data_IF_521305474920
#
_entry.id   IF_521305474920
#
_cell.length_a   1.000
_cell.length_b   1.000
_cell.length_c   1.000
_cell.angle_alpha   90.00
_cell.angle_beta   90.00
_cell.angle_gamma   90.00
#
_symmetry.space_group_name_H-M   'P 1'
#
loop_
_entity.id
_entity.type
_entity.pdbx_description
1 polymer ?
#
# COMPACT_ATOMS: atom_id res chain seq x y z
N UNK A 1 23.23 -1.19 6.08
CA UNK A 1 21.22 -0.13 6.12
C UNK A 1 20.75 -1.99 6.56
N UNK A 2 19.39 -1.55 7.28
CA UNK A 2 18.21 -2.46 8.02
C UNK A 2 16.93 -2.06 7.44
N UNK A 3 16.03 -2.69 7.35
CA UNK A 3 14.97 -2.78 7.24
C UNK A 3 14.45 -1.93 8.92
N UNK A 4 13.90 -0.88 8.54
CA UNK A 4 13.23 0.22 9.75
C UNK A 4 11.76 -0.07 9.83
N UNK A 5 11.01 -0.32 8.91
CA UNK A 5 9.80 -0.20 9.18
C UNK A 5 9.04 -1.67 8.20
N UNK A 6 7.69 -1.76 8.60
CA UNK A 6 7.02 -2.77 7.72
C UNK A 6 5.75 -2.45 7.78
N UNK A 7 5.36 -2.23 6.61
CA UNK A 7 3.76 -2.26 6.42
C UNK A 7 2.86 -2.98 5.85
N UNK A 8 1.66 -3.48 6.42
CA UNK A 8 0.53 -4.19 5.20
C UNK A 8 -0.88 -3.07 5.13
N UNK A 9 -1.53 -3.07 4.24
CA UNK A 9 -2.69 -2.56 3.64
C UNK A 9 -3.47 -3.21 3.08
N UNK A 10 -4.26 -4.27 4.09
CA UNK A 10 -5.36 -5.29 3.94
C UNK A 10 -6.39 -4.40 2.92
N UNK A 11 -7.03 -3.71 3.17
CA UNK A 11 -7.87 -3.08 2.32
C UNK A 11 -7.44 -2.05 1.71
N UNK A 12 -7.49 -1.97 0.21
CA UNK A 12 -7.08 -0.69 -0.98
C UNK A 12 -8.12 0.58 -0.42
N UNK A 13 -7.71 1.69 0.34
CA UNK A 13 -7.36 3.24 0.19
C UNK A 13 -7.80 3.31 1.90
N UNK A 14 -7.66 1.91 3.07
CA UNK A 14 -7.63 2.47 3.96
C UNK A 14 -6.55 2.62 5.03
N UNK A 15 -6.14 2.90 5.86
CA UNK A 15 -5.07 3.26 6.21
C UNK A 15 -4.29 1.71 6.73
N UNK A 16 -2.49 2.10 6.85
CA UNK A 16 -1.86 0.63 6.45
C UNK A 16 -1.54 0.18 8.61
N UNK A 17 -0.87 -0.95 8.27
CA UNK A 17 -0.61 -1.07 10.27
C UNK A 17 0.91 -1.33 9.82
N UNK A 18 1.92 -1.04 11.44
CA UNK A 18 2.58 -1.53 10.88
C UNK A 18 3.04 -3.13 11.73
N UNK A 19 4.08 -3.82 10.97
CA UNK A 19 4.18 -4.77 11.98
C UNK A 19 6.04 -5.36 11.79
N UNK A 20 6.10 -6.25 12.74
CA UNK A 20 7.37 -6.54 12.99
C UNK A 20 7.93 -7.62 12.00
N UNK A 21 6.85 -8.84 11.74
CA UNK A 21 7.29 -9.55 10.63
C UNK A 21 6.29 -8.95 9.72
N UNK A 22 6.82 -9.87 7.89
CA UNK A 22 5.60 -9.83 6.96
C UNK A 22 6.19 -11.10 5.82
N UNK A 23 5.35 -11.83 5.51
CA UNK A 23 5.50 -13.11 4.13
C UNK A 23 5.61 -12.14 3.11
N UNK A 24 6.79 -11.99 2.60
CA UNK A 24 6.44 -11.64 0.82
C UNK A 24 5.84 -12.50 0.17
N UNK A 25 5.20 -11.86 -0.92
CA UNK A 25 4.60 -12.76 -1.79
C UNK A 25 4.67 -12.38 -3.33
N UNK A 26 4.61 -12.54 -4.23
CA UNK A 26 4.62 -12.02 -5.59
C UNK A 26 3.50 -11.17 -6.03
N UNK A 27 2.32 -10.65 -5.65
CA UNK A 27 2.04 -9.80 -6.02
C UNK A 27 1.34 -8.91 -4.67
N UNK A 28 2.75 -9.02 -3.51
CA UNK A 28 2.36 -8.11 -1.92
C UNK A 28 2.63 -8.98 -1.11
N UNK A 29 3.15 -8.25 -0.32
CA UNK A 29 3.34 -8.70 1.43
C UNK A 29 1.74 -9.71 1.44
N UNK A 30 2.07 -11.14 2.04
CA UNK A 30 0.75 -11.98 2.88
C UNK A 30 -0.63 -10.69 2.84
N UNK A 31 -1.28 -11.37 2.42
CA UNK A 31 -2.81 -10.03 2.73
C UNK A 31 -2.72 -8.50 2.11
N UNK A 32 -1.89 -8.04 1.59
CA UNK A 32 -1.40 -7.00 1.46
C UNK A 32 -2.43 -6.34 0.16
N UNK A 33 -3.55 -5.34 0.52
CA UNK A 33 -4.51 -4.57 -0.81
C UNK A 33 -5.09 -5.78 -1.21
N UNK A 34 -5.67 -7.27 -0.63
CA UNK A 34 -6.31 -8.36 -0.98
C UNK A 34 -8.00 -7.91 -1.29
N UNK A 35 -8.18 -7.15 -0.60
CA UNK A 35 -9.81 -6.52 -0.73
C UNK A 35 -9.56 -5.11 -0.71
N UNK A 36 -11.01 -4.52 -1.10
CA UNK A 36 -11.26 -3.17 -1.62
C UNK A 36 -12.88 -2.89 -1.73
N UNK A 37 -12.66 -1.73 -1.81
CA UNK A 37 -14.54 -1.42 -1.78
C UNK A 37 -14.10 -0.74 -2.83
N UNK A 38 -15.77 -0.88 -3.27
CA UNK A 38 -16.41 -0.71 -4.77
C UNK A 38 -17.65 -0.32 -4.63
N UNK A 39 -17.80 0.73 -5.70
CA UNK A 39 -19.48 1.33 -5.95
C UNK A 39 -19.89 0.30 -6.95
N UNK A 40 -21.25 0.17 -6.56
CA UNK A 40 -22.04 -0.42 -7.39
C UNK A 40 -21.83 -0.95 -9.07
N UNK A 41 -21.05 0.06 -9.79
CA UNK A 41 -20.85 -0.54 -10.87
C UNK A 41 -19.49 -0.80 -10.86
N UNK A 42 -18.46 -1.23 -10.19
CA UNK A 42 -17.88 -1.87 -9.84
C UNK A 42 -16.29 -1.20 -9.41
N UNK A 43 -15.98 -0.19 -9.83
CA UNK A 43 -15.15 1.31 -9.39
C UNK A 43 -14.58 1.27 -8.28
N UNK A 44 -13.44 1.50 -8.09
CA UNK A 44 -13.08 1.40 -6.95
C UNK A 44 -13.32 2.51 -6.31
N UNK A 45 -13.29 2.55 -4.73
CA UNK A 45 -13.75 3.71 -3.79
C UNK A 45 -12.13 4.25 -3.41
N UNK A 46 -11.46 5.43 -3.89
CA UNK A 46 -10.19 6.36 -3.21
C UNK A 46 -10.01 6.92 -2.04
N UNK A 47 -9.63 7.02 -1.48
CA UNK A 47 -8.92 8.03 -0.54
C UNK A 47 -8.85 9.24 -1.23
N UNK A 48 -8.38 9.17 -2.40
CA UNK A 48 -8.74 10.80 -2.93
C UNK A 48 -9.91 11.24 -3.02
N UNK A 49 -10.43 10.55 -3.08
CA UNK A 49 -12.03 11.02 -2.89
C UNK A 49 -12.63 11.42 -1.73
N UNK A 50 -12.19 10.25 -0.84
CA UNK A 50 -12.52 9.95 0.32
C UNK A 50 -11.46 9.83 1.60
N UNK A 51 -11.32 10.90 1.80
CA UNK A 51 -9.51 10.80 2.58
C UNK A 51 -9.93 10.67 4.10
N UNK A 52 -11.37 10.12 4.51
CA UNK A 52 -11.42 9.88 6.00
C UNK A 52 -11.60 8.41 5.63
N UNK A 53 -11.08 7.52 4.81
CA UNK A 53 -11.42 5.78 4.93
C UNK A 53 -9.55 5.95 5.50
N UNK A 54 -8.46 6.55 5.62
CA UNK A 54 -7.29 6.50 6.07
C UNK A 54 -7.32 6.17 7.30
N UNK A 55 -8.26 7.22 7.96
CA UNK A 55 -8.80 6.99 9.61
C UNK A 55 -8.80 5.59 10.31
N UNK A 56 -9.53 5.25 9.27
CA UNK A 56 -9.80 3.28 9.43
C UNK A 56 -8.25 2.63 8.90
N UNK A 57 -8.29 1.83 9.60
CA UNK A 57 -7.76 0.11 9.23
C UNK A 57 -8.21 -0.89 9.14
N UNK A 58 -7.43 -1.87 8.34
CA UNK A 58 -8.43 -3.33 8.72
C UNK A 58 -7.06 -4.57 9.08
N UNK A 59 -7.21 -5.67 9.59
CA UNK A 59 -6.51 -6.67 10.14
C UNK A 59 -7.19 -7.87 9.62
N UNK A 60 -6.43 -8.89 9.27
CA UNK A 60 -6.36 -9.80 8.70
C UNK A 60 -6.43 -11.08 10.33
N UNK A 61 -7.33 -11.39 10.85
CA UNK A 61 -7.45 -12.30 12.07
C UNK A 61 -8.19 -13.82 11.65
N UNK A 62 -7.47 -15.08 11.04
CA UNK A 62 -7.61 -16.12 10.23
C UNK A 62 -8.12 -15.57 9.49
N UNK A 63 -9.80 -16.06 9.39
CA UNK A 63 -10.67 -15.61 8.60
C UNK A 63 -11.06 -14.59 8.19
N UNK A 64 -10.98 -13.90 9.26
CA UNK A 64 -11.82 -12.56 9.35
C UNK A 64 -10.93 -11.64 9.45
N UNK A 65 -11.82 -10.37 8.68
CA UNK A 65 -11.27 -8.90 8.17
C UNK A 65 -12.00 -8.20 9.62
N UNK A 66 -11.12 -7.54 10.13
CA UNK A 66 -11.66 -6.72 11.23
C UNK A 66 -11.16 -5.46 11.18
N UNK A 67 -11.94 -4.52 10.74
CA UNK A 67 -11.97 -2.74 11.00
C UNK A 67 -11.93 -2.48 11.89
N UNK A 68 -10.70 -1.32 12.07
CA UNK A 68 -10.56 -0.60 13.29
C UNK A 68 -10.33 1.08 12.89
N UNK A 69 -11.01 2.03 14.01
CA UNK A 69 -10.24 3.35 14.11
C UNK A 69 -9.31 3.28 14.59
N UNK A 70 -8.13 4.00 13.51
CA UNK A 70 -6.96 4.07 14.31
C UNK A 70 -6.85 4.72 15.17
N UNK A 71 -7.31 5.93 15.47
CA UNK A 71 -7.45 7.09 16.74
C UNK A 71 -7.17 6.45 18.31
N UNK A 72 -7.81 5.50 18.40
CA UNK A 72 -8.21 4.84 19.40
C UNK A 72 -8.41 3.36 19.63
N UNK A 73 -8.00 2.78 18.48
CA UNK A 73 -7.91 1.43 17.77
C UNK A 73 -9.58 0.66 18.24
N UNK A 74 -10.70 1.49 18.34
CA UNK A 74 -11.82 0.90 18.58
C UNK A 74 -12.38 -0.27 17.44
N UNK A 75 -12.80 -1.41 17.54
CA UNK A 75 -13.48 -2.15 16.83
C UNK A 75 -14.47 -1.99 16.03
N UNK A 76 -14.64 -1.56 14.85
CA UNK A 76 -16.15 -1.25 14.37
C UNK A 76 -17.00 -2.36 13.60
N UNK A 77 -16.48 -3.40 13.30
CA UNK A 77 -17.06 -4.84 12.48
C UNK A 77 -15.93 -5.77 12.14
N UNK A 78 -16.03 -6.86 11.99
CA UNK A 78 -16.03 -7.81 11.50
C UNK A 78 -16.45 -8.45 10.55
N UNK A 79 -15.55 -8.78 9.08
CA UNK A 79 -16.11 -9.84 8.30
C UNK A 79 -15.68 -11.02 8.24
N UNK A 80 -16.20 -12.34 8.65
CA UNK A 80 -16.08 -13.40 8.40
C UNK A 80 -16.78 -14.09 7.48
N UNK A 81 -15.51 -15.06 6.62
CA UNK A 81 -15.76 -15.52 5.14
C UNK A 81 -14.91 -14.80 4.55
N UNK A 82 -14.26 -13.71 4.67
CA UNK A 82 -13.86 -12.55 3.96
C UNK A 82 -13.29 -12.73 2.95
N UNK A 83 -12.91 -14.21 2.86
CA UNK A 83 -12.15 -14.35 1.59
C UNK A 83 -13.30 -15.52 0.39
N UNK A 84 -13.73 -15.79 1.17
CA UNK A 84 -15.53 -16.68 0.25
C UNK A 84 -16.34 -15.48 -0.48
N UNK A 85 -16.23 -15.50 -1.75
CA UNK A 85 -17.23 -14.74 -2.66
C UNK A 85 -18.49 -15.34 -2.50
N UNK A 86 -19.14 -14.66 -2.82
CA UNK A 86 -21.00 -15.05 -3.34
C UNK A 86 -20.80 -15.49 -4.67
N UNK A 87 -20.31 -14.41 -5.60
CA UNK A 87 -20.00 -14.39 -6.99
C UNK A 87 -18.99 -13.36 -7.51
N UNK A 88 -19.03 -13.90 -8.73
CA UNK A 88 -17.38 -12.94 -9.63
C UNK A 88 -18.67 -11.65 -10.22
N UNK A 89 -18.04 -10.16 -10.07
CA UNK A 89 -18.19 -9.35 -10.34
C UNK A 89 -16.91 -8.27 -11.29
N UNK A 90 -16.96 -7.77 -12.05
CA UNK A 90 -16.12 -7.26 -13.31
C UNK A 90 -16.25 -5.46 -11.91
N UNK A 91 -14.72 -5.36 -11.41
CA UNK A 91 -14.14 -4.27 -11.08
C UNK A 91 -13.25 -3.35 -11.88
N UNK A 92 -12.69 -2.46 -11.57
CA UNK A 92 -11.65 -1.42 -12.29
C UNK A 92 -11.18 -0.91 -10.98
N UNK A 93 -9.68 -0.89 -11.00
CA UNK A 93 -8.19 -0.11 -10.42
C UNK A 93 -7.63 0.52 -11.92
N UNK A 94 -7.94 1.56 -11.60
CA UNK A 94 -7.51 2.75 -12.67
C UNK A 94 -7.97 2.39 -14.74
N UNK A 95 -7.03 2.22 -14.93
CA UNK A 95 -7.46 1.46 -16.62
C UNK A 95 -7.30 0.24 -16.49
N UNK A 96 -7.37 -0.52 -15.39
CA UNK A 96 -7.19 -1.56 -15.37
C UNK A 96 -8.52 -2.59 -14.82
N UNK A 97 -9.28 -3.54 -15.91
CA UNK A 97 -10.77 -4.09 -15.74
C UNK A 97 -10.41 -5.74 -15.18
N UNK A 98 -11.00 -6.08 -14.46
CA UNK A 98 -10.73 -7.74 -14.06
C UNK A 98 -12.00 -8.06 -12.96
N UNK A 99 -11.40 -9.76 -12.85
CA UNK A 99 -13.12 -10.43 -12.16
C UNK A 99 -12.57 -9.92 -10.73
N UNK A 100 -13.36 -10.25 -9.73
CA UNK A 100 -12.93 -10.34 -8.43
C UNK A 100 -13.98 -10.76 -7.80
N UNK A 101 -14.16 -11.44 -6.32
CA UNK A 101 -15.12 -12.28 -5.62
C UNK A 101 -15.52 -10.99 -5.12
N UNK A 102 -17.03 -10.81 -5.12
CA UNK A 102 -18.01 -9.79 -4.26
C UNK A 102 -18.17 -10.72 -2.86
N UNK A 103 -18.16 -10.23 -1.68
CA UNK A 103 -18.07 -10.25 -0.38
C UNK A 103 -19.85 -9.68 0.03
N UNK A 104 -20.53 -10.86 0.48
CA UNK A 104 -21.41 -10.47 0.96
C UNK A 104 -21.86 -10.64 2.19
N UNK A 105 -21.85 -10.09 3.32
CA UNK A 105 -22.26 -11.11 4.71
C UNK A 105 -22.82 -9.88 5.22
N UNK A 106 -23.53 -9.98 6.58
CA UNK A 106 -24.46 -9.01 7.69
C UNK A 106 -23.69 -8.30 8.51
N UNK A 107 -24.50 -7.07 8.22
CA UNK A 107 -23.58 -5.87 8.96
C UNK A 107 -22.36 -5.29 7.40
N UNK A 108 -22.19 -5.65 6.70
CA UNK A 108 -21.76 -4.55 5.60
C UNK A 108 -22.36 -3.15 5.52
N UNK A 109 -23.61 -3.07 5.37
CA UNK A 109 -23.88 -1.76 5.21
C UNK A 109 -23.56 -0.92 6.41
N UNK A 110 -23.92 -1.46 7.68
CA UNK A 110 -23.35 -0.84 8.85
C UNK A 110 -22.26 -0.10 8.74
N UNK A 111 -21.40 -1.29 8.51
CA UNK A 111 -19.57 -0.84 8.26
C UNK A 111 -19.27 0.37 7.46
N UNK A 112 -19.98 0.12 6.01
CA UNK A 112 -19.74 1.06 5.22
C UNK A 112 -20.41 2.55 5.22
N UNK A 113 -21.28 2.55 6.21
CA UNK A 113 -22.64 3.81 6.53
C UNK A 113 -20.94 4.63 7.75
N UNK A 114 -20.35 3.56 8.64
CA UNK A 114 -19.53 3.85 9.69
C UNK A 114 -18.23 4.81 8.54
N UNK A 115 -17.90 3.98 7.80
CA UNK A 115 -16.70 4.54 7.20
C UNK A 115 -16.88 5.34 6.23
N UNK A 116 -18.14 6.25 6.26
CA UNK A 116 -18.11 6.99 5.03
C UNK A 116 -18.59 6.81 3.97
N UNK A 117 -18.81 5.47 3.47
CA UNK A 117 -18.68 4.94 1.93
C UNK A 117 -20.28 4.59 2.11
N UNK A 118 -21.26 4.76 2.30
CA UNK A 118 -23.16 4.03 1.89
C UNK A 118 -23.04 3.35 0.60
N UNK A 119 -23.16 2.24 1.02
CA UNK A 119 -23.54 1.34 0.00
C UNK A 119 -22.67 0.76 -1.76
N UNK A 120 -21.29 0.76 -0.51
CA UNK A 120 -20.58 0.70 -0.90
C UNK A 120 -19.97 -1.45 -1.39
N UNK A 121 -19.22 -1.57 -1.89
CA UNK A 121 -19.74 -3.09 -1.92
C UNK A 121 -17.61 -4.03 -1.92
N UNK A 122 -17.90 -4.42 -0.75
CA UNK A 122 -16.97 -5.36 -0.25
C UNK A 122 -16.16 -6.10 -1.64
N UNK A 123 -14.82 -6.35 -2.06
CA UNK A 123 -14.36 -7.66 -2.63
C UNK A 123 -13.03 -7.92 -2.49
N UNK A 124 -13.09 -9.44 -2.86
CA UNK A 124 -11.87 -9.79 -2.74
C UNK A 124 -10.80 -10.75 -3.71
N UNK A 125 -9.39 -10.38 -3.94
CA UNK A 125 -9.18 -10.96 -4.88
C UNK A 125 -8.27 -12.24 -3.89
N UNK A 126 -8.57 -13.30 -5.18
CA UNK A 126 -8.05 -14.61 -4.57
C UNK A 126 -7.29 -14.73 -5.19
N UNK A 127 -6.79 -16.34 -5.12
CA UNK A 127 -5.62 -16.53 -5.68
C UNK A 127 -5.78 -16.73 -7.29
N UNK A 128 -6.75 -17.45 -7.79
CA UNK A 128 -7.00 -17.65 -9.24
C UNK A 128 -7.32 -16.07 -9.43
N UNK A 129 -7.25 -15.16 -9.32
CA UNK A 129 -7.31 -13.44 -9.98
C UNK A 129 -6.05 -13.50 -10.21
N UNK A 130 -6.12 -12.94 -11.28
CA UNK A 130 -4.88 -12.43 -12.23
C UNK A 130 -5.08 -10.62 -12.23
N UNK A 131 -3.93 -9.98 -11.81
CA UNK A 131 -3.78 -9.09 -12.62
C UNK A 131 -2.67 -8.27 -12.65
N UNK A 132 -1.90 -8.59 -13.94
CA UNK A 132 -0.50 -8.23 -14.30
C UNK A 132 -0.10 -6.64 -13.86
N UNK A 133 1.23 -6.76 -13.65
CA UNK A 133 2.19 -5.59 -13.44
C UNK A 133 2.39 -5.01 -14.59
N UNK A 134 2.56 -3.87 -15.06
CA UNK A 134 2.64 -2.64 -16.41
C UNK A 134 3.68 -3.62 -17.24
N UNK A 135 3.15 -3.96 -17.90
CA UNK A 135 4.10 -5.05 -19.16
C UNK A 135 5.57 -4.01 -19.69
N UNK A 136 5.12 -2.73 -19.34
CA UNK A 136 6.56 -2.23 -19.97
C UNK A 136 7.79 -2.35 -18.84
N UNK A 137 7.31 -2.60 -17.78
CA UNK A 137 8.32 -3.15 -16.47
C UNK A 137 8.56 -4.21 -16.06
N UNK A 138 7.76 -5.11 -16.03
CA UNK A 138 7.43 -6.34 -15.83
C UNK A 138 8.23 -7.80 -16.06
N UNK A 139 8.28 -8.67 -15.66
CA UNK A 139 8.84 -9.52 -16.02
C UNK A 139 7.52 -10.51 -16.37
N UNK A 140 7.63 -11.68 -17.08
CA UNK A 140 6.51 -12.29 -17.29
C UNK A 140 6.08 -13.28 -15.75
N UNK A 141 4.85 -13.32 -15.74
CA UNK A 141 4.14 -13.68 -14.08
C UNK A 141 4.60 -12.85 -12.95
N UNK A 142 5.07 -11.88 -13.39
CA UNK A 142 4.60 -10.38 -11.97
C UNK A 142 3.35 -10.30 -12.15
N UNK A 143 2.97 -10.15 -11.18
CA UNK A 143 1.01 -9.56 -10.82
C UNK A 143 1.56 -8.40 -9.37
N UNK A 144 0.07 -7.86 -9.48
CA UNK A 144 -0.08 -7.34 -8.39
C UNK A 144 -1.60 -7.36 -7.87
N UNK A 145 -1.72 -6.81 -6.04
CA UNK A 145 -3.26 -7.17 -5.89
C UNK A 145 -4.07 -5.70 -6.60
N UNK A 146 -4.91 -5.74 -5.34
CA UNK A 146 -5.19 -3.83 -5.29
C UNK A 146 -4.78 -2.72 -5.17
N UNK A 147 -2.97 -2.75 -5.28
CA UNK A 147 -2.08 -2.14 -5.59
C UNK A 147 -2.45 -1.29 -6.22
N UNK A 148 -1.79 0.18 -6.74
CA UNK A 148 -1.84 0.83 -7.41
C UNK A 148 -1.45 0.71 -9.09
N UNK A 149 0.28 0.17 -8.85
CA UNK A 149 0.73 -0.31 -9.99
C UNK A 149 1.38 -1.47 -9.87
N UNK A 150 2.33 -1.62 -8.36
CA UNK A 150 3.36 -2.73 -7.96
C UNK A 150 2.90 -3.77 -6.49
N UNK A 151 3.54 -4.46 -6.25
CA UNK A 151 3.53 -5.59 -5.23
C UNK A 151 3.61 -4.70 -4.14
N UNK A 152 4.95 -3.44 -3.98
CA UNK A 152 5.84 -2.93 -2.79
C UNK A 152 5.96 -1.76 -3.44
N UNK A 153 5.91 -1.42 -2.16
CA UNK A 153 7.00 0.24 -2.18
C UNK A 153 8.17 0.10 -1.25
N UNK A 154 9.18 0.70 -1.72
CA UNK A 154 10.55 0.79 -0.95
C UNK A 154 10.76 2.05 -0.46
N UNK A 155 10.86 2.81 0.19
CA UNK A 155 11.50 4.19 0.84
C UNK A 155 12.29 4.15 1.65
N UNK A 156 12.97 5.14 1.70
CA UNK A 156 14.44 5.39 2.47
C UNK A 156 14.02 6.19 3.90
N UNK A 157 14.49 5.98 4.95
CA UNK A 157 14.46 7.16 5.66
C UNK A 157 14.91 8.19 5.96
N UNK A 158 16.41 8.38 5.49
CA UNK A 158 17.13 9.71 5.29
C UNK A 158 16.68 10.67 4.48
N UNK A 159 15.94 9.99 3.14
CA UNK A 159 14.94 11.04 1.99
C UNK A 159 14.17 11.49 2.69
N UNK A 160 13.10 11.19 3.74
CA UNK A 160 12.30 10.91 4.47
C UNK A 160 12.11 12.18 5.36
N UNK A 161 13.53 12.42 5.82
CA UNK A 161 14.04 13.37 7.07
C UNK A 161 14.84 14.52 6.16
N UNK A 162 15.72 14.38 5.06
CA UNK A 162 15.61 15.13 3.65
C UNK A 162 14.13 16.21 3.61
N UNK A 163 12.93 15.43 3.18
CA UNK A 163 11.60 16.49 3.02
C UNK A 163 11.43 16.87 4.08
N UNK A 164 11.56 16.20 5.01
CA UNK A 164 10.75 17.14 6.58
C UNK A 164 11.59 18.46 6.83
N UNK A 165 13.04 17.82 6.61
CA UNK A 165 13.89 18.82 6.83
C UNK A 165 13.73 20.70 5.72
N UNK A 166 13.28 20.31 4.65
CA UNK A 166 12.92 21.16 3.51
C UNK A 166 11.38 21.77 4.04
N UNK A 167 10.90 21.39 4.77
CA UNK A 167 9.26 21.47 5.13
C UNK A 167 9.53 21.94 6.46
N UNK A 168 10.54 22.31 7.48
CA UNK A 168 10.56 22.84 8.46
C UNK A 168 10.13 21.80 9.64
N UNK A 169 9.88 20.82 9.22
CA UNK A 169 9.15 19.85 10.01
C UNK A 169 10.68 19.04 10.89
N UNK A 170 10.36 18.37 11.80
CA UNK A 170 10.86 17.84 12.77
C UNK A 170 11.12 16.29 12.46
N UNK A 171 9.77 15.65 11.40
CA UNK A 171 9.81 14.45 10.98
C UNK A 171 8.35 14.56 10.51
N UNK A 172 8.65 13.49 9.21
CA UNK A 172 7.42 13.88 8.96
C UNK A 172 6.52 11.83 8.54
N UNK A 173 5.51 11.87 8.87
CA UNK A 173 4.88 10.61 8.87
C UNK A 173 5.00 9.75 7.41
N UNK A 174 5.70 8.65 7.39
CA UNK A 174 6.33 7.64 6.23
C UNK A 174 4.93 7.05 5.90
N UNK A 175 3.43 7.19 6.36
CA UNK A 175 2.54 6.43 6.01
C UNK A 175 1.72 6.90 4.88
N UNK A 176 2.05 8.43 4.76
CA UNK A 176 1.70 9.50 3.41
C UNK A 176 2.06 8.80 2.57
N UNK A 177 3.27 8.02 2.60
CA UNK A 177 3.70 7.51 1.18
C UNK A 177 3.20 6.53 0.93
N UNK A 178 2.77 5.40 2.15
CA UNK A 178 1.98 4.72 2.08
C UNK A 178 3.21 2.93 1.45
N UNK A 179 4.09 2.91 2.35
CA UNK A 179 5.45 2.65 1.84
C UNK A 179 5.59 0.47 2.50
N UNK A 180 5.48 -0.32 1.43
CA UNK A 180 5.43 -1.93 2.35
C UNK A 180 6.48 -1.18 3.32
N UNK A 181 8.00 -1.72 2.85
CA UNK A 181 9.46 -1.49 3.44
C UNK A 181 9.82 0.01 3.52
N UNK A 182 10.09 0.15 4.71
CA UNK A 182 10.97 1.47 5.16
C UNK A 182 12.29 0.95 5.58
N UNK A 183 13.42 1.01 4.36
CA UNK A 183 15.00 0.90 4.69
C UNK A 183 15.87 2.21 5.35
N UNK A 184 16.44 1.87 6.74
CA UNK A 184 17.21 2.57 7.17
C UNK A 184 18.62 2.74 6.61
N UNK A 185 19.09 4.32 5.80
CA UNK A 185 20.21 4.41 5.89
C UNK A 185 20.69 5.86 6.10
N UNK A 186 21.71 6.35 5.89
CA UNK A 186 22.73 7.14 5.79
C UNK A 186 22.23 8.68 4.35
N UNK A 187 22.23 8.01 4.03
CA UNK A 187 22.46 8.95 2.57
C UNK A 187 20.87 9.03 2.20
N UNK A 188 20.37 10.50 1.45
CA UNK A 188 18.81 10.72 1.45
C UNK A 188 19.64 10.40 -0.52
N UNK A 189 18.12 10.15 -0.82
CA UNK A 189 17.82 9.27 -2.41
C UNK A 189 18.49 8.77 -2.69
N UNK A 190 19.37 7.94 -2.05
CA UNK A 190 20.15 6.26 -2.37
C UNK A 190 19.33 5.13 -2.95
N UNK A 191 17.69 5.43 -2.58
CA UNK A 191 17.05 4.75 -3.42
C UNK A 191 16.89 4.82 -5.05
N UNK A 192 17.59 6.07 -5.38
CA UNK A 192 16.85 5.94 -7.12
C UNK A 192 18.39 5.48 -7.34
N UNK A 193 19.51 5.24 -6.89
CA UNK A 193 20.38 4.15 -7.93
C UNK A 193 20.19 2.49 -7.46
N UNK A 194 19.02 2.20 -6.73
CA UNK A 194 19.07 0.65 -6.69
C UNK A 194 17.88 0.24 -7.75
N UNK A 195 18.69 -0.41 -8.01
CA UNK A 195 18.05 -1.81 -9.37
C UNK A 195 17.71 -2.85 -8.55
N UNK A 196 17.99 -3.23 -7.84
CA UNK A 196 17.50 -5.10 -6.76
C UNK A 196 18.06 -4.45 -5.38
N UNK A 197 17.54 -5.11 -4.16
CA UNK A 197 17.70 -5.11 -3.04
C UNK A 197 18.03 -6.31 -2.84
N UNK A 198 18.61 -6.96 -1.73
CA UNK A 198 19.03 -8.29 -0.86
C UNK A 198 17.94 -7.53 0.94
N UNK A 199 16.77 -8.58 1.08
CA UNK A 199 16.37 -7.90 2.15
C UNK A 199 16.70 -9.27 3.49
N UNK A 200 16.92 -9.29 4.07
CA UNK A 200 17.38 -10.71 4.93
C UNK A 200 17.90 -11.58 3.63
N UNK A 201 16.93 -12.89 3.76
CA UNK A 201 16.79 -13.91 2.48
C UNK A 201 15.87 -13.74 1.40
N UNK A 202 15.52 -12.92 1.28
CA UNK A 202 14.58 -11.83 0.11
C UNK A 202 15.04 -11.09 -0.50
N UNK A 203 15.10 -11.49 -1.96
CA UNK A 203 15.40 -10.10 -3.17
C UNK A 203 14.15 -9.67 -3.79
N UNK A 204 14.65 -8.38 -3.97
CA UNK A 204 13.58 -7.44 -4.50
C UNK A 204 13.89 -6.74 -5.86
N UNK A 205 13.12 -7.15 -7.22
CA UNK A 205 14.25 -6.23 -8.33
C UNK A 205 13.15 -4.76 -7.78
N UNK A 206 13.81 -3.83 -8.55
CA UNK A 206 13.31 -2.67 -7.94
C UNK A 206 13.43 -1.35 -9.81
N UNK A 207 12.35 -2.07 -10.30
CA UNK A 207 11.91 -1.92 -11.72
C UNK A 207 12.19 -0.07 -12.11
N UNK A 208 11.33 0.87 -11.55
CA UNK A 208 11.02 2.33 -11.12
C UNK A 208 11.14 2.73 -10.22
N UNK A 209 11.27 4.15 -10.19
CA UNK A 209 10.94 4.71 -9.02
C UNK A 209 9.16 5.23 -8.88
N UNK A 210 8.97 5.35 -7.93
CA UNK A 210 7.46 5.43 -7.95
C UNK A 210 7.10 7.44 -7.85
N UNK A 211 6.12 7.11 -8.72
CA UNK A 211 5.42 8.49 -9.28
C UNK A 211 4.19 9.03 -8.25
N UNK A 212 4.57 10.09 -7.21
CA UNK A 212 3.71 10.50 -6.68
C UNK A 212 2.44 11.60 -6.99
N UNK A 213 1.48 11.11 -6.29
CA UNK A 213 -0.13 12.03 -6.81
C UNK A 213 0.07 12.91 -5.04
N UNK A 214 -1.41 13.52 -5.15
CA UNK A 214 -2.22 14.27 -4.26
C UNK A 214 -2.53 13.13 -2.58
N UNK A 215 -2.60 12.24 -2.86
CA UNK A 215 -2.52 11.14 -1.38
C UNK A 215 -1.31 11.58 -0.39
N UNK A 216 -0.11 12.06 -0.60
CA UNK A 216 1.10 12.08 0.21
C UNK A 216 1.05 13.52 0.54
N UNK A 217 0.13 14.23 0.31
CA UNK A 217 -0.76 15.62 1.38
C UNK A 217 -1.37 15.28 2.68
N UNK A 218 -2.44 13.59 2.11
CA UNK A 218 -3.06 13.64 3.39
C UNK A 218 -2.66 13.11 4.17
N UNK A 219 -2.90 13.93 5.89
CA UNK A 219 -2.16 12.92 7.19
C UNK A 219 -2.66 12.01 7.30
N UNK A 220 -2.43 11.09 7.52
CA UNK A 220 -2.80 9.74 7.85
C UNK A 220 -3.78 9.54 9.44
N UNK A 221 -3.17 10.56 10.43
CA UNK A 221 -4.15 10.53 11.42
C UNK A 221 -5.12 11.02 11.63
N UNK A 222 -4.92 12.07 10.70
CA UNK A 222 -6.41 13.73 10.97
C UNK A 222 -7.16 13.25 9.76
N UNK A 223 -6.24 12.77 8.15
CA UNK A 223 -7.00 12.70 7.44
C UNK A 223 -7.23 14.41 6.67
N UNK A 224 -6.43 15.24 7.04
CA UNK A 224 -6.10 16.87 6.58
C UNK A 224 -5.69 16.87 5.57
N UNK A 225 -5.27 17.31 4.98
CA UNK A 225 -4.36 17.96 3.87
C UNK A 225 -3.53 18.80 3.91
N UNK A 226 -1.67 18.38 3.77
CA UNK A 226 -0.98 19.05 3.56
C UNK A 226 -0.30 19.57 2.71
N UNK A 227 -0.77 20.38 1.27
CA UNK A 227 -0.53 20.50 -0.11
C UNK A 227 1.25 21.07 0.19
N UNK A 228 1.96 21.44 1.07
CA UNK A 228 3.19 21.68 1.38
C UNK A 228 4.15 20.20 0.95
N UNK A 229 3.64 19.27 1.56
CA UNK A 229 4.23 17.70 1.10
C UNK A 229 4.88 17.52 -0.35
N UNK A 230 3.65 17.86 -1.31
CA UNK A 230 3.98 17.60 -2.71
C UNK A 230 4.68 19.09 -3.17
N UNK A 231 4.11 19.95 -3.16
CA UNK A 231 4.58 21.40 -3.72
C UNK A 231 6.02 20.94 -3.44
N UNK A 232 6.67 20.98 -2.10
CA UNK A 232 8.02 20.51 -2.09
C UNK A 232 8.94 19.68 -2.75
N UNK A 233 8.36 18.47 -2.58
CA UNK A 233 9.07 17.27 -3.53
C UNK A 233 8.79 17.89 -4.87
N UNK A 234 7.88 18.88 -5.43
CA UNK A 234 7.98 18.80 -6.90
C UNK A 234 8.91 20.00 -7.30
N UNK A 235 9.99 20.62 -6.56
CA UNK A 235 10.79 21.64 -6.79
C UNK A 235 12.24 20.68 -6.72
N UNK A 236 11.64 19.64 -6.29
CA UNK A 236 13.65 18.66 -6.94
C UNK A 236 13.33 17.52 -7.17
N UNK A 237 12.22 16.90 -6.82
CA UNK A 237 11.97 15.17 -6.98
C UNK A 237 10.84 15.22 -8.80
N UNK A 238 10.55 16.54 -9.17
CA UNK A 238 9.99 16.38 -10.73
C UNK A 238 11.04 15.63 -11.67
N UNK A 239 10.51 14.52 -12.42
CA UNK A 239 10.73 14.11 -13.37
C UNK A 239 9.47 14.15 -14.50
N UNK A 240 10.11 14.97 -15.77
CA UNK A 240 8.54 14.99 -16.82
C UNK A 240 7.89 15.45 -16.15
N UNK A 241 6.17 14.85 -16.06
CA UNK A 241 5.17 15.50 -15.49
C UNK A 241 4.79 14.82 -13.88
N UNK A 242 5.66 13.74 -13.27
CA UNK A 242 5.78 12.98 -12.22
C UNK A 242 6.50 13.52 -11.25
N UNK A 243 6.04 13.56 -9.96
CA UNK A 243 6.72 13.59 -9.01
C UNK A 243 7.43 12.64 -7.94
N UNK A 244 8.62 12.02 -7.89
CA UNK A 244 8.85 10.78 -7.53
C UNK A 244 9.39 10.82 -6.13
N UNK A 245 9.04 9.72 -5.38
CA UNK A 245 9.75 9.27 -4.29
C UNK A 245 9.40 7.81 -4.15
N UNK A 246 10.85 7.46 -3.56
CA UNK A 246 10.46 5.69 -3.40
C UNK A 246 10.84 4.87 -4.96
N UNK A 247 10.59 3.52 -4.05
CA UNK A 247 10.77 2.84 -5.75
C UNK A 247 9.56 1.65 -5.50
N UNK A 248 9.48 1.13 -6.62
CA UNK A 248 8.73 0.44 -6.85
C UNK A 248 9.39 -0.87 -6.84
N UNK A 249 8.97 -2.24 -6.15
CA UNK A 249 9.12 -3.14 -6.23
C UNK A 249 8.63 -4.25 -6.54
N UNK A 250 9.42 -5.43 -7.06
CA UNK A 250 8.78 -6.53 -7.05
C UNK A 250 9.72 -7.98 -6.46
N UNK A 251 9.20 -8.92 -5.93
CA UNK A 251 9.67 -9.94 -5.30
C UNK A 251 10.39 -11.01 -6.22
N UNK A 252 11.73 -11.37 -6.06
CA UNK A 252 12.11 -12.06 -6.59
C UNK A 252 12.30 -13.85 -6.20
N UNK A 253 12.11 -13.76 -4.52
CA UNK A 253 11.81 -15.05 -3.91
C UNK A 253 12.84 -14.61 -2.56
N UNK A 254 12.90 -16.04 -1.81
CA UNK A 254 12.94 -15.69 -0.64
C UNK A 254 12.74 -16.70 0.52
N UNK A 255 12.27 -17.11 1.84
CA UNK A 255 12.20 -18.07 2.02
C UNK A 255 12.01 -17.50 3.82
N UNK A 256 10.69 -18.28 4.12
CA UNK A 256 10.57 -17.47 5.41
C UNK A 256 9.71 -15.81 5.75
N UNK A 257 9.68 -15.17 6.93
CA UNK A 257 9.28 -13.65 7.01
C UNK A 257 10.05 -13.42 6.52
N UNK A 258 10.47 -11.62 6.40
CA UNK A 258 10.86 -10.52 6.53
C UNK A 258 10.70 -10.01 7.70
N UNK A 259 11.39 -9.17 8.62
CA UNK A 259 11.32 -8.94 9.89
C UNK A 259 12.21 -7.42 9.73
N UNK A 260 11.64 -6.80 11.23
CA UNK A 260 12.22 -5.29 11.03
C UNK A 260 13.69 -6.02 11.40
N UNK A 261 14.81 -4.63 11.57
CA UNK A 261 15.96 -5.20 11.92
C UNK A 261 17.15 -6.12 10.63
N UNK A 262 15.81 -6.94 9.90
CA UNK A 262 16.81 -7.72 8.35
C UNK A 262 17.66 -6.63 7.94
N UNK A 263 19.22 -6.82 7.40
CA UNK A 263 20.07 -6.53 6.75
C UNK A 263 19.56 -6.24 5.61
N UNK A 264 19.89 -5.25 4.73
CA UNK A 264 19.46 -4.56 3.63
C UNK A 264 21.18 -4.43 2.57
N UNK A 265 21.44 -5.30 1.89
CA UNK A 265 22.55 -4.90 0.80
C UNK A 265 21.86 -4.96 -0.68
N UNK A 266 21.79 -3.22 -1.20
CA UNK A 266 22.46 -3.43 -2.68
C UNK A 266 22.97 -4.67 -3.81
N UNK A 267 22.50 -4.43 -4.86
CA UNK A 267 23.18 -5.30 -5.87
C UNK A 267 25.08 -4.89 -6.07
N UNK A 268 26.02 -5.60 -6.02
CA UNK A 268 27.31 -5.18 -6.35
C UNK A 268 27.29 -4.32 -7.48
#
# INVERSE_FOLDING_TARGET
MFVSSLYCYPVKSLGGQSAQTLTPEGRGFKDDRRWMFVEENGQFISCRAVPGLLLFSAEVAGDELRFRRIADGALLGAVAGAREGIKRIEVSVWDDTFQASLIDIPGLDQLTETLGIPGARLVYMGPEDVRPVDPRYAKAGEEVSFADGYPYLITNTASLDDLASRLGEASLDERRFRPNIVVYTDTPWAEDDWTALQLGSHRFRLPKPCARCIMVTIQPETGEKDLRVLAELSRYRKVGNKVMFGMNGCWEGGEGVLQVGDTVTPPA
#
